data_IF_177183822016
#
_entry.id   IF_177183822016
#
_cell.length_a   1.000
_cell.length_b   1.000
_cell.length_c   1.000
_cell.angle_alpha   90.00
_cell.angle_beta   90.00
_cell.angle_gamma   90.00
#
_symmetry.space_group_name_H-M   'P 1'
#
loop_
_entity.id
_entity.type
_entity.pdbx_description
1 polymer ?
#
# COMPACT_ATOMS: atom_id res chain seq x y z
N UNK A 1 4.89 8.28 -14.13
CA UNK A 1 5.03 9.41 -13.84
C UNK A 1 3.90 9.99 -12.56
N UNK A 2 4.08 9.96 -11.15
CA UNK A 2 3.60 10.67 -10.43
C UNK A 2 2.90 12.09 -10.43
N UNK A 3 2.61 12.39 -10.68
CA UNK A 3 2.37 14.67 -10.56
C UNK A 3 1.54 14.70 -9.66
N UNK A 4 2.08 15.41 -8.72
CA UNK A 4 1.27 16.28 -7.64
C UNK A 4 0.82 17.32 -7.70
N UNK A 5 -0.46 17.56 -7.89
CA UNK A 5 -1.11 19.13 -8.09
C UNK A 5 -1.78 19.63 -6.97
N UNK A 6 -2.03 21.01 -7.29
CA UNK A 6 -2.65 22.14 -6.28
C UNK A 6 -1.30 22.40 -4.98
N UNK A 7 -1.61 23.56 -3.97
CA UNK A 7 -0.46 24.04 -3.08
C UNK A 7 -1.38 23.20 -2.00
N UNK A 8 -2.23 22.71 -1.23
CA UNK A 8 -2.23 22.04 0.25
C UNK A 8 -1.43 20.52 -0.54
N UNK A 9 -2.04 19.68 -1.09
CA UNK A 9 -1.24 18.94 -1.77
C UNK A 9 0.64 18.67 -1.91
N UNK A 10 0.43 19.69 -2.72
CA UNK A 10 2.18 19.67 -2.49
C UNK A 10 2.88 19.95 -0.99
N UNK A 11 2.07 21.26 -0.53
CA UNK A 11 3.20 21.15 0.84
C UNK A 11 2.79 19.94 1.59
N UNK A 12 1.64 19.50 1.65
CA UNK A 12 1.91 17.79 2.98
C UNK A 12 2.66 17.16 2.13
N UNK A 13 3.13 17.20 1.15
CA UNK A 13 3.80 16.04 0.85
C UNK A 13 5.28 16.25 1.13
N UNK A 14 5.59 17.57 0.98
CA UNK A 14 6.87 18.33 1.19
C UNK A 14 7.51 18.76 2.69
N UNK A 15 5.93 18.66 3.54
CA UNK A 15 6.04 18.55 4.66
C UNK A 15 6.63 17.18 5.61
N UNK A 16 5.45 16.23 5.24
CA UNK A 16 4.83 14.87 5.68
C UNK A 16 6.33 13.85 4.69
N UNK A 17 6.76 13.94 3.78
CA UNK A 17 7.49 12.81 2.73
C UNK A 17 8.43 13.34 1.74
N UNK A 18 8.90 14.52 2.01
CA UNK A 18 10.15 15.49 1.16
C UNK A 18 10.51 14.29 -0.03
N UNK A 19 11.11 12.90 0.35
CA UNK A 19 11.97 12.00 0.06
C UNK A 19 11.22 11.26 -1.80
N UNK A 20 9.42 11.56 -1.60
CA UNK A 20 8.49 11.79 -2.46
C UNK A 20 9.41 12.34 -3.69
N UNK A 21 9.31 13.66 -3.79
CA UNK A 21 9.32 14.77 -4.17
C UNK A 21 10.93 14.72 -5.38
N UNK A 22 10.80 14.54 -6.57
CA UNK A 22 11.61 14.67 -7.40
C UNK A 22 12.18 16.24 -8.10
N UNK A 23 10.74 17.00 -8.39
CA UNK A 23 11.53 17.92 -8.77
C UNK A 23 9.87 18.91 -8.64
N UNK A 24 9.93 20.34 -8.20
CA UNK A 24 8.56 21.46 -7.71
C UNK A 24 9.10 22.05 -9.11
N UNK A 25 7.64 22.08 -10.02
CA UNK A 25 7.49 23.15 -10.82
C UNK A 25 6.93 24.20 -10.91
N UNK A 26 6.87 25.56 -10.80
CA UNK A 26 6.43 26.84 -10.69
C UNK A 26 6.22 27.72 -11.49
N UNK A 27 4.96 27.97 -11.89
CA UNK A 27 4.72 28.83 -13.42
C UNK A 27 5.71 30.33 -13.07
N UNK A 28 6.35 30.85 -14.10
CA UNK A 28 6.92 31.89 -13.77
C UNK A 28 6.62 33.45 -13.57
N UNK A 29 5.20 33.75 -13.69
CA UNK A 29 4.57 34.49 -13.34
C UNK A 29 3.59 34.89 -12.24
N UNK A 30 3.50 33.76 -11.19
CA UNK A 30 3.35 33.54 -9.84
C UNK A 30 4.47 33.88 -9.03
N UNK A 31 4.59 34.72 -8.00
CA UNK A 31 5.35 34.80 -7.07
C UNK A 31 4.83 35.66 -6.05
N UNK A 32 3.50 34.54 -5.68
CA UNK A 32 2.61 34.37 -4.42
C UNK A 32 3.53 34.09 -2.85
N UNK A 33 3.27 34.96 -1.86
CA UNK A 33 3.42 34.13 -0.45
C UNK A 33 3.95 32.52 -0.60
N UNK A 34 2.58 32.42 -1.39
CA UNK A 34 2.01 30.33 -1.37
C UNK A 34 3.55 29.88 -1.94
N UNK A 35 3.47 30.76 -3.02
CA UNK A 35 4.70 29.85 -3.94
C UNK A 35 6.06 30.15 -3.15
N UNK A 36 6.37 31.06 -2.28
CA UNK A 36 7.48 31.06 -1.98
C UNK A 36 7.81 30.07 -0.56
N UNK A 37 6.75 29.93 0.05
CA UNK A 37 6.74 28.99 0.90
C UNK A 37 6.74 27.54 0.37
N UNK A 38 6.74 27.26 -0.78
CA UNK A 38 6.68 26.14 -1.25
C UNK A 38 8.44 25.59 -1.72
N UNK A 39 9.13 26.57 -2.22
CA UNK A 39 10.14 26.85 -2.83
C UNK A 39 11.23 26.78 -1.43
N UNK A 40 10.55 27.14 -0.23
CA UNK A 40 11.33 27.11 0.95
C UNK A 40 11.29 26.03 1.15
N UNK A 41 10.01 25.39 1.56
CA UNK A 41 9.97 23.73 1.75
C UNK A 41 10.43 22.84 0.92
N UNK A 42 10.84 23.13 -0.46
CA UNK A 42 11.50 22.26 -1.59
C UNK A 42 12.75 22.34 -1.13
N UNK A 43 13.30 23.88 -0.80
CA UNK A 43 15.01 24.07 -1.10
C UNK A 43 15.37 23.65 0.61
N UNK A 44 14.70 23.73 1.84
CA UNK A 44 14.70 22.86 2.98
C UNK A 44 15.02 21.23 3.35
N UNK A 45 14.55 20.40 1.76
CA UNK A 45 14.46 19.23 1.96
C UNK A 45 15.83 18.86 0.93
N UNK A 46 16.00 19.87 0.47
CA UNK A 46 17.40 19.80 -1.33
C UNK A 46 16.52 19.33 -2.84
N UNK A 47 14.93 19.69 -2.08
CA UNK A 47 14.24 19.12 -3.59
C UNK A 47 14.56 20.05 -4.89
N UNK A 48 14.87 19.75 -6.15
CA UNK A 48 15.16 21.35 -7.05
C UNK A 48 13.43 21.41 -7.42
N UNK A 49 14.00 22.59 -7.77
CA UNK A 49 12.76 23.67 -8.19
C UNK A 49 13.21 23.92 -9.82
N UNK A 50 12.01 24.47 -10.43
CA UNK A 50 12.18 24.87 -11.43
C UNK A 50 11.07 26.23 -12.02
N UNK A 51 11.67 27.16 -12.11
CA UNK A 51 10.48 28.14 -13.05
C UNK A 51 10.05 28.22 -14.43
N UNK A 52 9.36 27.50 -14.62
CA UNK A 52 8.33 27.28 -15.82
C UNK A 52 7.50 28.14 -16.91
N UNK A 53 7.71 28.49 -17.83
CA UNK A 53 6.25 29.22 -18.49
C UNK A 53 4.97 27.80 -18.75
N UNK A 54 3.96 28.88 -18.76
CA UNK A 54 2.46 28.33 -19.10
C UNK A 54 2.45 27.25 -20.09
N UNK A 55 3.26 27.44 -21.11
CA UNK A 55 3.45 26.29 -22.20
C UNK A 55 4.28 25.04 -21.81
N UNK A 56 4.47 25.40 -20.57
CA UNK A 56 5.46 23.98 -20.15
C UNK A 56 4.27 23.12 -19.62
N UNK A 57 3.17 23.29 -18.89
CA UNK A 57 1.95 22.84 -18.18
C UNK A 57 1.00 22.31 -19.23
N UNK A 58 1.19 23.22 -20.38
CA UNK A 58 0.28 22.73 -21.81
C UNK A 58 0.95 21.17 -22.33
N UNK A 59 2.09 21.53 -22.63
CA UNK A 59 3.15 19.88 -22.90
C UNK A 59 2.91 19.01 -22.17
N UNK A 60 3.01 18.92 -20.86
CA UNK A 60 2.68 17.64 -19.82
C UNK A 60 1.84 17.84 -19.73
N UNK A 61 0.59 18.39 -20.29
CA UNK A 61 -1.00 17.29 -20.53
C UNK A 61 -1.43 17.31 -18.93
N UNK A 62 -0.96 18.23 -17.98
CA UNK A 62 -1.71 18.57 -16.86
C UNK A 62 -2.91 18.91 -16.54
N UNK A 63 -3.80 17.81 -16.43
CA UNK A 63 -5.24 17.74 -15.93
C UNK A 63 -5.78 18.10 -14.70
N UNK A 64 -6.44 18.96 -14.48
CA UNK A 64 -7.43 19.39 -12.79
C UNK A 64 -7.12 20.63 -13.04
N UNK A 65 -7.45 21.70 -11.58
CA UNK A 65 -6.79 22.74 -10.85
C UNK A 65 -5.56 22.46 -10.24
N UNK A 66 -4.56 22.46 -11.32
CA UNK A 66 -3.23 22.52 -10.83
C UNK A 66 -2.15 23.87 -9.96
N UNK A 67 -3.36 25.02 -10.31
CA UNK A 67 -2.78 26.34 -9.20
C UNK A 67 -1.61 26.56 -9.65
N UNK A 68 -1.14 26.85 -10.89
CA UNK A 68 0.12 26.66 -11.88
C UNK A 68 1.59 26.01 -10.81
N UNK A 69 1.18 24.70 -10.31
CA UNK A 69 2.18 24.40 -9.53
C UNK A 69 2.42 22.66 -9.63
N UNK A 70 3.01 21.90 -9.70
CA UNK A 70 3.47 20.83 -9.93
C UNK A 70 4.63 19.98 -9.41
N UNK A 71 4.01 19.30 -8.65
CA UNK A 71 5.17 18.42 -8.01
C UNK A 71 5.39 17.48 -8.53
N UNK A 72 6.55 17.32 -8.87
CA UNK A 72 6.85 15.70 -10.07
C UNK A 72 7.56 14.78 -8.85
N UNK A 73 7.04 13.71 -8.48
CA UNK A 73 7.56 12.87 -7.78
C UNK A 73 7.96 11.68 -8.34
N UNK A 74 8.74 10.83 -7.26
CA UNK A 74 8.71 9.33 -7.41
C UNK A 74 8.07 8.47 -7.74
N UNK A 75 7.95 7.76 -8.98
CA UNK A 75 7.16 6.75 -9.20
C UNK A 75 7.15 5.83 -7.71
N UNK A 76 5.97 5.09 -7.74
CA UNK A 76 6.23 4.14 -6.36
C UNK A 76 7.09 2.81 -7.08
N UNK A 77 7.99 2.44 -6.72
CA UNK A 77 8.72 1.17 -6.55
C UNK A 77 7.74 0.31 -6.75
N UNK A 78 7.22 -0.51 -7.67
CA UNK A 78 6.35 -1.53 -7.41
C UNK A 78 7.67 -2.76 -7.75
N UNK A 79 7.94 -3.49 -6.81
CA UNK A 79 9.04 -4.95 -7.18
C UNK A 79 8.41 -6.10 -7.80
N UNK A 80 8.86 -7.10 -8.62
CA UNK A 80 8.60 -7.88 -9.08
C UNK A 80 9.17 -9.37 -8.08
N UNK A 81 8.25 -9.86 -8.23
CA UNK A 81 8.95 -11.56 -7.49
C UNK A 81 10.09 -11.71 -7.56
N UNK A 82 11.09 -12.07 -8.71
CA UNK A 82 12.24 -12.45 -8.83
C UNK A 82 13.25 -11.30 -7.52
N UNK A 83 12.74 -9.79 -7.75
CA UNK A 83 13.46 -8.87 -6.83
C UNK A 83 13.40 -9.03 -5.38
N UNK A 84 12.02 -8.99 -5.14
CA UNK A 84 11.79 -9.55 -3.43
C UNK A 84 12.58 -10.91 -3.21
N UNK A 85 12.62 -11.78 -3.90
CA UNK A 85 13.23 -13.01 -3.73
C UNK A 85 15.24 -12.71 -3.42
N UNK A 86 15.35 -12.08 -4.43
CA UNK A 86 17.39 -11.91 -4.45
C UNK A 86 17.81 -11.33 -2.99
N UNK A 87 16.57 -10.42 -2.46
CA UNK A 87 16.80 -9.88 -1.14
C UNK A 87 16.03 -10.29 -0.05
N UNK A 88 15.65 -11.42 0.00
CA UNK A 88 14.42 -11.96 0.93
C UNK A 88 15.22 -11.80 2.48
N UNK A 89 16.34 -12.58 2.50
CA UNK A 89 17.51 -12.81 4.01
C UNK A 89 17.91 -11.35 4.56
N UNK A 90 17.33 -10.43 3.58
CA UNK A 90 17.41 -8.86 3.95
C UNK A 90 15.98 -8.78 5.02
N UNK A 91 15.56 -8.84 5.33
CA UNK A 91 13.81 -8.92 6.17
C UNK A 91 14.32 -9.87 7.44
N UNK A 92 13.91 -9.52 8.31
CA UNK A 92 13.25 -9.78 9.80
C UNK A 92 13.24 -11.04 9.82
N UNK A 93 13.54 -11.53 10.48
CA UNK A 93 12.78 -13.07 10.65
C UNK A 93 11.71 -13.42 11.38
N UNK A 94 10.72 -12.00 11.69
CA UNK A 94 9.53 -11.93 12.20
C UNK A 94 8.92 -11.07 11.37
N UNK A 95 8.85 -11.22 9.22
CA UNK A 95 8.40 -10.52 8.57
C UNK A 95 6.95 -10.76 8.64
N UNK A 96 6.38 -9.65 8.22
CA UNK A 96 4.63 -9.81 8.07
C UNK A 96 4.23 -9.45 6.47
N UNK A 97 3.90 -10.33 6.01
CA UNK A 97 3.16 -10.55 4.68
C UNK A 97 1.73 -10.19 4.64
N UNK A 98 1.29 -8.87 3.89
CA UNK A 98 0.47 -9.04 3.62
C UNK A 98 -0.02 -9.40 1.81
N UNK A 99 -0.97 -10.51 2.11
CA UNK A 99 -1.37 -10.66 0.40
C UNK A 99 -3.00 -10.35 -0.12
N UNK A 100 -2.67 -9.55 -1.24
CA UNK A 100 -4.40 -8.70 -1.78
C UNK A 100 -4.97 -9.54 -2.91
N UNK A 101 -5.63 -10.63 -2.56
CA UNK A 101 -6.06 -11.70 -3.75
C UNK A 101 -7.61 -10.83 -4.31
N UNK A 102 -7.07 -10.55 -5.55
CA UNK A 102 -8.16 -10.06 -6.42
C UNK A 102 -8.96 -9.00 -5.79
N UNK A 103 -8.18 -7.84 -4.84
CA UNK A 103 -9.21 -6.76 -4.67
C UNK A 103 -8.88 -5.78 -5.72
N UNK A 104 -10.43 -5.46 -6.59
CA UNK A 104 -10.59 -5.05 -7.62
C UNK A 104 -10.76 -3.58 -7.51
N UNK A 105 -11.57 -3.33 -6.08
CA UNK A 105 -11.80 -1.66 -6.21
C UNK A 105 -10.77 -0.65 -5.35
N UNK A 106 -10.12 -0.27 -6.36
CA UNK A 106 -9.18 0.89 -5.68
C UNK A 106 -9.05 1.77 -4.78
N UNK A 107 -10.32 1.55 -3.94
CA UNK A 107 -10.53 2.80 -2.70
C UNK A 107 -10.20 1.54 -1.41
N UNK A 108 -10.32 -0.08 -1.74
CA UNK A 108 -10.23 -1.21 -0.75
C UNK A 108 -8.55 -1.15 -0.75
N UNK A 109 -7.99 -1.51 -1.82
CA UNK A 109 -6.39 -1.19 -2.09
C UNK A 109 -5.54 -0.36 -1.02
N UNK A 110 -6.10 0.91 -1.82
CA UNK A 110 -5.19 1.93 -1.18
C UNK A 110 -5.85 1.79 0.50
N UNK A 111 -6.83 1.65 0.95
CA UNK A 111 -7.16 1.66 2.66
C UNK A 111 -6.13 0.14 3.72
N UNK A 112 -6.20 -0.60 2.40
CA UNK A 112 -5.54 -1.91 2.88
C UNK A 112 -4.30 -1.48 2.86
N UNK A 113 -4.00 -0.90 2.06
CA UNK A 113 -1.99 -0.13 1.84
C UNK A 113 -1.53 0.89 3.43
N UNK A 114 -2.76 1.20 3.05
CA UNK A 114 -2.58 2.42 4.45
C UNK A 114 -2.87 1.63 6.17
N UNK A 115 -3.62 0.68 6.15
CA UNK A 115 -3.44 -0.17 7.25
C UNK A 115 -2.43 -0.73 7.68
N UNK A 116 -1.78 -1.78 6.30
CA UNK A 116 -0.41 -2.70 6.19
C UNK A 116 0.73 -1.83 6.76
N UNK A 117 0.42 -0.30 6.38
CA UNK A 117 1.54 0.43 7.23
C UNK A 117 1.66 0.64 8.42
N UNK A 118 0.40 0.98 8.92
CA UNK A 118 0.42 1.32 9.92
C UNK A 118 0.20 0.11 11.15
N UNK A 119 -0.12 -0.91 10.34
CA UNK A 119 0.16 -2.37 11.25
C UNK A 119 1.79 -2.62 11.29
N UNK A 120 2.76 -1.82 10.57
CA UNK A 120 4.49 -2.40 10.52
C UNK A 120 4.24 -3.56 9.61
N UNK A 121 3.60 -3.83 8.70
CA UNK A 121 3.65 -4.85 7.62
C UNK A 121 4.80 -4.59 6.61
N UNK A 122 5.89 -5.80 6.46
CA UNK A 122 6.83 -5.60 5.37
C UNK A 122 6.46 -5.63 4.25
N UNK A 123 5.86 -6.45 3.89
CA UNK A 123 5.25 -6.57 2.72
C UNK A 123 4.12 -6.75 1.80
N UNK A 124 3.20 -5.94 0.73
CA UNK A 124 2.36 -6.09 0.09
C UNK A 124 2.67 -7.10 -0.89
N UNK A 125 1.74 -7.98 -1.35
CA UNK A 125 1.93 -8.73 -2.51
C UNK A 125 0.35 -8.70 -3.15
N UNK A 126 0.30 -8.39 -4.32
CA UNK A 126 -0.73 -8.03 -4.81
C UNK A 126 -0.84 -8.72 -6.53
N UNK A 127 -1.53 -9.78 -7.00
CA UNK A 127 -1.72 -10.38 -8.14
C UNK A 127 -1.56 -9.22 -9.15
N UNK A 128 -0.64 -9.38 -10.64
CA UNK A 128 -0.57 -8.80 -11.79
C UNK A 128 -1.64 -8.60 -12.56
N UNK A 129 -2.77 -10.03 -12.23
CA UNK A 129 -3.89 -9.88 -12.95
C UNK A 129 -5.57 -10.10 -11.74
N UNK A 130 -6.27 -9.48 -12.84
CA UNK A 130 -7.48 -9.29 -10.96
C UNK A 130 -7.53 -8.73 -10.36
N UNK A 131 -6.88 -7.80 -10.03
CA UNK A 131 -6.77 -6.82 -9.35
C UNK A 131 -7.02 -5.63 -9.68
N UNK A 132 -7.20 -4.76 -8.78
CA UNK A 132 -6.68 -2.99 -8.79
C UNK A 132 -4.83 -2.90 -9.51
N UNK A 133 -4.97 -1.85 -10.45
CA UNK A 133 -3.75 -1.62 -10.62
C UNK A 133 -2.98 -0.12 -9.73
N UNK A 134 -2.12 -0.17 -9.09
CA UNK A 134 -1.34 0.51 -8.81
C UNK A 134 -1.48 1.87 -8.78
N UNK A 135 -2.44 2.63 -8.72
CA UNK A 135 -3.25 3.96 -9.62
C UNK A 135 -3.09 4.93 -8.55
N UNK A 136 -3.36 6.45 -8.97
CA UNK A 136 -3.23 7.43 -8.16
C UNK A 136 -4.52 7.45 -7.00
N UNK A 137 -5.35 7.13 -7.36
CA UNK A 137 -6.88 6.56 -6.67
C UNK A 137 -6.37 5.56 -5.91
N UNK A 138 -5.41 4.40 -5.76
CA UNK A 138 -4.87 3.95 -4.83
C UNK A 138 -3.91 4.40 -3.55
N UNK A 139 -2.82 5.41 -4.66
CA UNK A 139 -2.22 6.06 -3.93
C UNK A 139 -2.94 7.28 -2.99
N UNK A 140 -3.85 7.71 -3.50
CA UNK A 140 -4.22 9.02 -2.42
C UNK A 140 -4.94 8.39 -1.49
N UNK A 141 -5.54 7.20 -1.63
CA UNK A 141 -6.65 6.81 0.03
C UNK A 141 -5.79 6.05 0.13
N UNK A 142 -4.12 5.81 -0.17
CA UNK A 142 -3.58 5.10 0.84
C UNK A 142 -2.69 6.33 1.86
N UNK A 143 -2.99 7.57 1.12
CA UNK A 143 -2.16 8.80 1.76
C UNK A 143 -1.01 8.52 2.43
N UNK A 144 -0.12 8.24 1.70
CA UNK A 144 1.17 7.66 2.21
C UNK A 144 1.42 6.48 2.81
N UNK A 145 0.31 5.73 3.17
CA UNK A 145 0.70 4.36 3.18
C UNK A 145 1.11 3.28 2.89
N UNK A 146 1.85 3.75 1.71
CA UNK A 146 2.80 3.35 0.60
C UNK A 146 4.29 3.24 0.91
N UNK A 147 4.24 4.62 1.68
CA UNK A 147 5.81 4.36 2.47
C UNK A 147 6.35 3.31 2.92
N UNK A 148 7.71 2.91 2.94
CA UNK A 148 8.47 1.99 3.41
C UNK A 148 8.23 0.34 3.17
N UNK A 149 6.77 0.45 3.17
CA UNK A 149 6.09 -0.92 2.22
C UNK A 149 6.89 -1.56 1.26
N UNK A 150 7.13 -2.16 1.17
CA UNK A 150 7.68 -3.17 -0.37
C UNK A 150 6.17 -3.52 -1.13
N UNK A 151 5.87 -3.01 -1.85
CA UNK A 151 4.64 -3.66 -2.83
C UNK A 151 5.70 -4.20 -3.71
N UNK A 152 4.94 -6.15 -4.05
CA UNK A 152 5.27 -6.84 -5.43
C UNK A 152 4.09 -7.36 -5.82
N UNK A 153 4.36 -7.04 -7.09
CA UNK A 153 3.93 -7.44 -8.19
C UNK A 153 3.84 -9.15 -8.73
N UNK A 154 2.98 -10.17 -8.65
CA UNK A 154 2.98 -11.63 -8.69
C UNK A 154 1.96 -12.00 -9.38
N UNK A 155 2.68 -12.98 -10.49
CA UNK A 155 2.31 -13.70 -11.69
C UNK A 155 1.31 -14.75 -11.46
N UNK A 156 1.24 -15.60 -10.50
CA UNK A 156 1.18 -16.34 -9.84
C UNK A 156 1.25 -16.51 -8.46
N UNK A 157 0.03 -16.58 -7.89
CA UNK A 157 -0.19 -15.94 -6.71
C UNK A 157 0.40 -17.07 -5.57
N UNK A 158 -0.63 -18.69 -6.06
CA UNK A 158 -0.62 -19.85 -5.44
C UNK A 158 0.96 -20.26 -5.70
N UNK A 159 1.73 -20.30 -6.40
CA UNK A 159 2.96 -20.52 -6.21
C UNK A 159 3.97 -19.60 -5.66
N UNK A 160 3.53 -18.50 -5.16
CA UNK A 160 3.95 -17.53 -4.65
C UNK A 160 3.98 -17.47 -3.23
N UNK A 161 2.30 -18.29 -3.03
CA UNK A 161 1.74 -18.34 -1.64
C UNK A 161 3.22 -19.76 -0.89
N UNK A 162 2.96 -20.72 -1.93
CA UNK A 162 3.90 -22.22 -1.35
C UNK A 162 5.25 -21.68 -1.22
N UNK A 163 5.86 -20.61 -2.10
CA UNK A 163 6.88 -19.97 -1.71
C UNK A 163 7.41 -19.36 -0.26
N UNK A 164 6.45 -18.94 -0.13
CA UNK A 164 6.40 -17.68 1.61
C UNK A 164 6.17 -18.95 2.45
N UNK A 165 5.67 -20.25 2.10
CA UNK A 165 5.33 -21.47 3.12
C UNK A 165 6.98 -21.82 3.52
N UNK A 166 7.53 -22.39 2.23
CA UNK A 166 8.81 -22.96 2.25
C UNK A 166 9.91 -21.99 2.64
N UNK A 167 9.57 -20.65 2.67
CA UNK A 167 10.53 -19.84 3.62
C UNK A 167 10.18 -19.27 4.99
N UNK A 168 9.26 -20.70 5.15
CA UNK A 168 9.01 -20.59 6.90
C UNK A 168 7.71 -19.85 7.16
N UNK A 169 6.88 -18.90 6.27
CA UNK A 169 5.73 -18.10 6.92
C UNK A 169 4.66 -19.03 7.46
N UNK A 170 4.20 -19.06 8.49
CA UNK A 170 2.55 -19.58 8.84
C UNK A 170 1.74 -18.57 8.00
N UNK A 171 1.05 -19.28 6.63
CA UNK A 171 0.05 -19.03 6.11
C UNK A 171 -1.55 -18.82 6.90
N UNK A 172 -2.06 -17.72 7.13
CA UNK A 172 -3.81 -17.22 7.47
C UNK A 172 -4.49 -17.11 6.53
N UNK A 173 -5.16 -17.59 5.64
CA UNK A 173 -6.26 -16.95 4.69
C UNK A 173 -7.18 -16.56 5.52
N UNK A 174 -7.81 -15.25 5.06
CA UNK A 174 -9.27 -14.96 5.92
C UNK A 174 -10.53 -15.44 5.01
N UNK A 175 -11.47 -15.68 5.69
CA UNK A 175 -12.92 -16.30 4.78
C UNK A 175 -13.77 -15.56 5.47
N UNK A 176 -15.18 -15.70 5.02
CA UNK A 176 -16.28 -15.85 6.10
C UNK A 176 -17.15 -16.56 7.07
N UNK A 177 -16.27 -18.06 6.20
CA UNK A 177 -17.26 -19.34 6.53
C UNK A 177 -16.13 -20.44 7.03
N UNK A 178 -15.76 -21.28 8.00
CA UNK A 178 -14.81 -22.05 8.04
C UNK A 178 -13.74 -21.48 9.26
N UNK A 179 -13.08 -22.78 8.92
CA UNK A 179 -11.61 -22.02 9.54
C UNK A 179 -11.73 -21.92 11.13
N UNK A 180 -10.86 -21.99 12.08
CA UNK A 180 -10.48 -20.86 13.31
C UNK A 180 -11.17 -19.70 13.43
N UNK A 181 -11.43 -18.86 14.70
CA UNK A 181 -11.93 -17.16 15.18
C UNK A 181 -10.65 -17.06 14.79
N UNK A 182 -10.63 -15.62 14.25
CA UNK A 182 -9.33 -14.77 14.33
C UNK A 182 -8.92 -14.74 15.92
N UNK A 183 -9.45 -14.73 16.79
CA UNK A 183 -8.77 -14.66 17.68
C UNK A 183 -7.90 -15.73 18.49
N UNK A 184 -8.43 -16.69 17.88
CA UNK A 184 -7.79 -17.83 18.72
C UNK A 184 -6.32 -18.32 17.56
N UNK A 185 -6.37 -17.65 16.13
CA UNK A 185 -4.78 -17.81 15.57
C UNK A 185 -3.83 -17.23 16.04
N UNK A 186 -2.95 -17.74 15.91
CA UNK A 186 -1.98 -17.04 16.79
C UNK A 186 -0.71 -16.28 15.60
N UNK A 187 -0.33 -15.46 15.53
CA UNK A 187 -0.01 -14.23 14.69
C UNK A 187 1.32 -14.08 15.16
N UNK A 188 2.07 -14.22 16.02
CA UNK A 188 3.66 -14.65 16.47
C UNK A 188 4.72 -15.03 15.39
N UNK A 189 5.31 -14.13 15.10
CA UNK A 189 6.83 -15.16 14.13
C UNK A 189 6.65 -14.65 12.97
N UNK A 190 7.08 -15.31 11.86
CA UNK A 190 6.90 -15.14 10.26
C UNK A 190 5.55 -15.28 9.96
N UNK A 191 4.50 -14.51 9.44
CA UNK A 191 3.39 -15.00 8.75
C UNK A 191 2.81 -14.43 7.76
N UNK A 192 2.04 -14.87 6.70
CA UNK A 192 1.21 -14.21 5.78
C UNK A 192 -0.17 -14.27 5.81
N UNK A 193 -0.86 -12.83 5.76
CA UNK A 193 -2.56 -12.83 5.78
C UNK A 193 -2.75 -12.62 4.83
N UNK A 194 -3.72 -13.61 4.30
CA UNK A 194 -4.13 -13.61 2.79
C UNK A 194 -5.42 -13.20 2.61
N UNK A 195 -5.97 -11.74 2.06
CA UNK A 195 -7.29 -11.29 2.25
C UNK A 195 -7.78 -11.75 0.81
N UNK A 196 -8.55 -12.11 0.49
CA UNK A 196 -9.88 -12.19 -0.76
C UNK A 196 -10.11 -11.46 -1.51
N UNK A 197 -11.25 -11.45 -2.69
CA UNK A 197 -11.78 -10.54 -2.99
C UNK A 197 -13.17 -10.58 -2.41
N UNK A 198 -13.97 -9.21 -2.50
CA UNK A 198 -14.96 -8.73 -1.29
C UNK A 198 -16.15 -9.73 -1.53
N UNK A 199 -16.12 -10.20 -2.86
CA UNK A 199 -17.78 -10.88 -3.22
C UNK A 199 -17.41 -12.32 -3.43
N UNK A 200 -16.22 -13.00 -3.57
CA UNK A 200 -16.11 -14.16 -3.79
C UNK A 200 -15.41 -14.74 -2.66
N UNK A 201 -14.45 -14.46 -1.72
CA UNK A 201 -13.78 -14.67 -0.86
C UNK A 201 -12.15 -14.62 -1.61
N UNK A 202 -11.46 -15.97 -0.91
CA UNK A 202 -10.36 -16.69 -1.38
C UNK A 202 -10.64 -17.58 -2.58
N UNK A 203 -10.10 -17.80 -3.09
CA UNK A 203 -10.24 -18.57 -4.22
C UNK A 203 -10.05 -20.04 -3.46
N UNK A 204 -10.74 -21.20 -4.50
CA UNK A 204 -10.14 -22.76 -3.76
C UNK A 204 -8.81 -23.52 -3.64
N UNK A 205 -7.60 -22.66 -4.96
CA UNK A 205 -6.34 -23.07 -4.67
C UNK A 205 -5.81 -22.06 -3.63
N UNK A 206 -6.22 -20.98 -3.69
CA UNK A 206 -5.48 -20.42 -2.36
C UNK A 206 -5.70 -20.62 -1.33
N UNK A 207 -6.75 -20.94 -0.75
CA UNK A 207 -7.28 -21.75 0.36
C UNK A 207 -6.32 -23.01 0.48
N UNK A 208 -6.58 -23.97 -0.46
CA UNK A 208 -5.87 -25.16 -0.46
C UNK A 208 -3.92 -25.03 0.17
N UNK A 209 -3.55 -23.86 -0.54
CA UNK A 209 -2.04 -23.23 0.16
C UNK A 209 -1.79 -22.34 1.46
N UNK A 210 -3.22 -22.29 2.30
CA UNK A 210 -3.00 -21.69 3.12
C UNK A 210 -2.83 -22.65 4.73
N UNK A 211 -2.17 -22.56 5.46
CA UNK A 211 -1.58 -23.15 6.90
C UNK A 211 -2.87 -23.75 7.88
N UNK A 212 -3.55 -22.60 7.47
CA UNK A 212 -4.65 -22.23 8.50
C UNK A 212 -5.62 -21.06 8.10
N UNK A 213 -7.23 -21.36 7.90
CA UNK A 213 -8.48 -20.52 7.23
C UNK A 213 -8.71 -19.77 8.77
N UNK A 214 -9.11 -18.35 8.93
CA UNK A 214 -9.28 -17.58 9.82
C UNK A 214 -10.57 -16.83 9.39
N UNK A 215 -11.61 -16.60 10.31
CA UNK A 215 -12.78 -16.15 10.09
C UNK A 215 -12.67 -15.52 11.35
N UNK A 216 -13.51 -13.80 11.00
CA UNK A 216 -14.03 -12.94 11.76
C UNK A 216 -15.75 -13.47 12.54
N UNK A 217 -15.49 -13.47 13.33
CA UNK A 217 -16.97 -13.85 13.75
C UNK A 217 -17.80 -12.49 13.97
N UNK A 218 -19.15 -13.06 13.39
CA UNK A 218 -20.46 -11.57 12.77
C UNK A 218 -21.01 -11.98 14.23
N UNK A 219 -21.32 -10.81 14.57
CA UNK A 219 -22.28 -11.10 16.00
C UNK A 219 -23.79 -10.80 15.75
N UNK A 220 -24.35 -10.01 14.23
CA UNK A 220 -25.38 -9.56 13.72
C UNK A 220 -25.76 -10.34 12.19
N UNK A 221 -26.11 -9.40 11.72
CA UNK A 221 -27.21 -10.37 10.46
C UNK A 221 -26.41 -10.40 9.44
N UNK A 222 -25.42 -9.27 9.29
CA UNK A 222 -24.33 -9.09 8.11
C UNK A 222 -23.03 -10.51 7.87
N UNK A 223 -23.11 -11.58 7.18
CA UNK A 223 -22.81 -12.41 6.50
C UNK A 223 -21.15 -11.53 6.63
N UNK A 224 -20.38 -11.14 6.42
CA UNK A 224 -18.87 -10.40 6.34
C UNK A 224 -18.81 -8.73 6.77
N UNK A 225 -17.30 -8.09 7.08
CA UNK A 225 -17.02 -7.18 6.84
C UNK A 225 -16.71 -6.65 5.22
N UNK A 226 -16.47 -5.77 5.08
CA UNK A 226 -15.95 -4.96 3.81
C UNK A 226 -14.38 -5.04 3.69
N UNK A 227 -13.67 -5.84 3.26
CA UNK A 227 -11.85 -6.21 3.16
C UNK A 227 -11.01 -5.41 3.71
N UNK A 228 -11.08 -4.15 3.49
CA UNK A 228 -10.34 -3.08 4.62
C UNK A 228 -10.56 -2.94 5.71
N UNK A 229 -11.91 -2.78 6.08
CA UNK A 229 -12.12 -3.20 7.39
C UNK A 229 -11.50 -4.75 8.34
N UNK A 230 -11.50 -6.05 6.88
CA UNK A 230 -11.37 -6.99 8.00
C UNK A 230 -9.40 -7.07 7.84
N UNK A 231 -9.11 -6.32 6.90
CA UNK A 231 -7.96 -6.06 7.06
C UNK A 231 -7.29 -5.42 8.26
N UNK A 232 -8.19 -4.15 8.59
CA UNK A 232 -7.54 -3.94 9.70
C UNK A 232 -7.84 -4.54 11.24
N UNK A 233 -8.66 -5.38 11.15
CA UNK A 233 -9.21 -5.86 12.55
C UNK A 233 -8.06 -7.33 12.47
N UNK A 234 -7.81 -7.88 11.44
CA UNK A 234 -6.86 -9.06 11.26
C UNK A 234 -5.22 -8.28 11.40
N UNK A 235 -4.63 -7.11 11.13
CA UNK A 235 -3.44 -6.60 10.95
C UNK A 235 -3.15 -5.82 12.84
N UNK A 236 -4.06 -5.47 13.08
CA UNK A 236 -4.22 -4.77 14.41
C UNK A 236 -4.35 -5.89 15.52
N UNK A 237 -4.68 -7.04 15.40
CA UNK A 237 -4.81 -8.40 16.05
C UNK A 237 -3.52 -8.90 16.10
N UNK A 238 -2.71 -8.90 14.99
CA UNK A 238 -1.22 -9.16 14.98
C UNK A 238 -0.57 -8.57 15.92
N UNK A 239 -0.75 -7.17 15.88
CA UNK A 239 0.07 -5.87 16.30
C UNK A 239 -0.06 -6.46 17.64
N UNK A 240 -1.55 -6.46 18.36
CA UNK A 240 -1.80 -6.59 19.37
C UNK A 240 -1.23 -7.81 20.43
N UNK A 241 -0.92 -8.99 19.58
CA UNK A 241 -0.22 -10.23 20.33
C UNK A 241 0.76 -9.78 20.59
N UNK A 242 1.70 -9.19 19.56
CA UNK A 242 3.01 -9.12 19.09
C UNK A 242 3.70 -8.41 20.25
N UNK A 243 2.77 -7.06 20.51
CA UNK A 243 3.66 -6.23 21.85
C UNK A 243 2.94 -7.13 23.24
N UNK A 244 2.07 -8.04 23.27
CA UNK A 244 1.77 -8.57 24.12
C UNK A 244 2.98 -9.78 24.70
N UNK A 245 3.43 -10.42 23.58
CA UNK A 245 4.77 -11.09 23.62
C UNK A 245 6.15 -10.56 23.74
N UNK A 246 6.37 -9.17 24.02
CA UNK A 246 7.30 -8.64 24.70
C UNK A 246 7.70 -8.78 25.80
#
# INVERSE_FOLDING_TARGET
>A
MSDLIGFHAIRECLNQSPQKARCLYVLKTRKDSRINELIGLARASNIRYQVVESSWFKRRQVTGNHQNVLLDCHDIEIENERDLKAKWDEYPSDIKVLVCEGIEDPRNLGACLRTANGAGVDVVVIPKRKSAPISETVLRVAQGGNEGLCIVEVVNLVRFIEWLSLQGLTIYGACGEGGISWSDADFVGPIAIVLGNESKGLRRLTKEKCDQLIRIDMQGTVGSLNVSVACGVLLFEMVRQRNSSL
#
